data_IF_933954394757
#
_entry.id   IF_933954394757
#
_cell.length_a   1.000
_cell.length_b   1.000
_cell.length_c   1.000
_cell.angle_alpha   90.00
_cell.angle_beta   90.00
_cell.angle_gamma   90.00
#
_symmetry.space_group_name_H-M   'P 1'
#
loop_
_entity.id
_entity.type
_entity.pdbx_description
1 polymer ?
#
# COMPACT_ATOMS: atom_id res chain seq x y z
N UNK A 1 13.73 -6.98 -5.74
CA UNK A 1 12.95 -7.56 -6.19
C UNK A 1 11.80 -6.87 -6.54
N UNK A 2 11.26 -6.58 -7.41
CA UNK A 2 9.88 -5.79 -8.05
C UNK A 2 9.51 -6.63 -9.32
N UNK A 3 8.30 -7.64 -8.37
CA UNK A 3 7.72 -8.93 -9.92
C UNK A 3 6.25 -8.41 -9.22
N UNK A 4 5.42 -8.55 -9.95
CA UNK A 4 3.76 -8.96 -9.50
C UNK A 4 3.74 -9.86 -9.17
N UNK A 5 2.55 -9.36 -7.83
CA UNK A 5 2.00 -10.10 -7.13
C UNK A 5 0.65 -9.86 -7.05
N UNK A 6 -0.48 -10.72 -8.17
CA UNK A 6 -1.26 -10.76 -8.26
C UNK A 6 -2.37 -11.15 -7.04
N UNK A 7 -3.48 -10.84 -7.52
CA UNK A 7 -4.82 -11.13 -5.95
C UNK A 7 -5.21 -12.90 -6.76
N UNK A 8 -5.40 -13.46 -5.74
CA UNK A 8 -5.89 -14.96 -5.95
C UNK A 8 -7.20 -15.34 -5.99
N UNK A 9 -7.89 -15.53 -6.59
CA UNK A 9 -9.50 -15.81 -6.60
C UNK A 9 -10.05 -15.74 -4.75
N UNK A 10 -9.79 -15.99 -3.76
CA UNK A 10 -9.64 -16.21 -2.45
C UNK A 10 -9.75 -14.89 -2.25
N UNK A 11 -8.61 -13.77 -2.32
CA UNK A 11 -8.57 -12.58 -2.71
C UNK A 11 -7.23 -12.32 -1.70
N UNK A 12 -6.48 -13.80 -1.53
CA UNK A 12 -4.97 -13.76 -1.05
C UNK A 12 -3.87 -12.97 -2.40
N UNK A 13 -2.57 -12.56 -1.92
CA UNK A 13 -1.98 -11.85 -2.73
C UNK A 13 -1.24 -13.49 -3.16
N UNK A 14 -0.85 -13.34 -4.37
CA UNK A 14 0.19 -14.78 -4.66
C UNK A 14 1.49 -13.81 -5.23
N UNK A 15 2.39 -14.52 -3.87
CA UNK A 15 3.80 -14.41 -3.76
C UNK A 15 4.59 -15.30 -4.40
N UNK A 16 4.09 -16.29 -5.42
CA UNK A 16 5.16 -16.83 -6.00
C UNK A 16 6.06 -16.92 -6.71
N UNK A 17 5.82 -15.89 -7.72
CA UNK A 17 7.06 -15.10 -8.33
C UNK A 17 7.87 -14.51 -7.54
N UNK A 18 7.79 -14.02 -6.01
CA UNK A 18 8.82 -13.44 -5.28
C UNK A 18 9.37 -14.45 -4.64
N UNK A 19 8.90 -15.86 -4.32
CA UNK A 19 9.32 -16.81 -3.94
C UNK A 19 10.41 -17.39 -4.71
N UNK A 20 10.41 -17.41 -5.90
CA UNK A 20 10.89 -18.45 -6.75
C UNK A 20 12.50 -17.05 -7.03
N UNK A 21 12.01 -16.14 -7.61
CA UNK A 21 13.17 -15.37 -7.36
C UNK A 21 14.12 -15.24 -6.32
N UNK A 22 13.43 -14.92 -5.11
CA UNK A 22 14.00 -14.85 -3.89
C UNK A 22 14.83 -16.65 -3.89
N UNK A 23 14.45 -17.67 -4.10
CA UNK A 23 14.87 -18.99 -4.08
C UNK A 23 16.31 -18.73 -4.87
N UNK A 24 16.41 -18.57 -5.74
CA UNK A 24 17.41 -18.18 -7.14
C UNK A 24 18.43 -17.33 -7.23
N UNK A 25 18.26 -16.54 -6.00
CA UNK A 25 19.01 -14.94 -5.90
C UNK A 25 20.41 -15.70 -5.57
N UNK A 26 21.27 -15.34 -5.64
CA UNK A 26 22.69 -15.35 -4.56
C UNK A 26 23.14 -14.30 -4.14
N UNK A 27 22.76 -12.90 -4.47
CA UNK A 27 23.39 -11.78 -3.83
C UNK A 27 22.36 -11.87 -2.12
N UNK A 28 24.27 -11.14 -1.47
CA UNK A 28 24.37 -11.01 -0.10
C UNK A 28 23.17 -10.22 0.34
N UNK A 29 22.03 -9.69 -0.44
CA UNK A 29 21.36 -8.65 0.36
C UNK A 29 20.20 -8.79 -0.69
N UNK A 30 18.72 -9.22 -0.19
CA UNK A 30 17.72 -8.82 -1.59
C UNK A 30 17.09 -7.50 -0.37
N UNK A 31 16.55 -7.02 -1.67
CA UNK A 31 15.37 -5.88 -0.98
C UNK A 31 14.13 -5.96 -1.77
N UNK A 32 13.47 -6.62 -1.20
CA UNK A 32 12.13 -6.90 -2.13
C UNK A 32 11.03 -5.25 -1.46
N UNK A 33 10.42 -5.01 -2.65
CA UNK A 33 9.66 -3.76 -2.97
C UNK A 33 8.41 -4.34 -3.46
N UNK A 34 7.94 -5.84 -3.53
CA UNK A 34 6.61 -6.49 -4.21
C UNK A 34 5.61 -6.43 -2.86
N UNK A 35 4.68 -6.07 -3.14
CA UNK A 35 3.42 -6.33 -2.03
C UNK A 35 3.15 -7.70 -1.13
N UNK A 36 3.72 -7.76 -0.09
CA UNK A 36 3.44 -9.63 0.29
C UNK A 36 2.38 -9.47 1.33
N UNK A 37 2.25 -10.47 1.53
CA UNK A 37 1.84 -10.79 3.29
C UNK A 37 2.52 -10.27 4.01
N UNK A 38 1.67 -9.77 5.42
CA UNK A 38 2.17 -9.76 6.40
C UNK A 38 2.98 -11.18 7.22
N UNK A 39 4.31 -10.92 7.48
CA UNK A 39 4.78 -12.36 7.93
C UNK A 39 5.71 -12.76 6.33
N UNK A 40 5.54 -12.62 5.40
CA UNK A 40 6.27 -13.21 4.40
C UNK A 40 7.78 -12.85 3.80
N UNK A 41 8.25 -11.68 4.46
CA UNK A 41 9.83 -11.34 4.45
C UNK A 41 10.39 -12.31 5.60
N UNK A 42 10.03 -12.29 6.43
CA UNK A 42 10.28 -12.87 7.36
C UNK A 42 10.53 -14.89 6.89
N UNK A 43 9.74 -15.16 6.97
CA UNK A 43 9.19 -16.35 6.45
C UNK A 43 10.25 -16.82 5.74
N UNK A 44 10.34 -16.42 4.38
CA UNK A 44 11.17 -16.16 3.48
C UNK A 44 12.99 -16.29 3.68
N UNK A 45 12.88 -15.22 4.83
CA UNK A 45 14.44 -15.14 5.52
C UNK A 45 14.81 -16.31 6.09
N UNK A 46 13.95 -16.95 7.06
CA UNK A 46 14.39 -18.36 7.81
C UNK A 46 13.95 -19.12 6.61
N UNK A 47 13.53 -19.54 5.62
CA UNK A 47 13.39 -20.59 4.81
C UNK A 47 15.21 -21.00 4.06
N UNK A 48 15.15 -19.74 3.39
CA UNK A 48 16.24 -19.49 2.06
C UNK A 48 17.51 -19.58 3.21
N UNK A 49 17.81 -18.57 4.87
CA UNK A 49 19.07 -18.37 5.26
C UNK A 49 19.33 -17.01 4.41
N UNK A 50 18.61 -16.39 4.06
CA UNK A 50 19.35 -15.23 3.27
C UNK A 50 18.92 -13.55 3.95
N UNK A 51 19.49 -12.74 3.95
CA UNK A 51 19.45 -11.58 4.36
C UNK A 51 17.80 -11.04 3.32
N UNK A 52 16.79 -10.33 3.89
CA UNK A 52 16.22 -9.71 3.10
C UNK A 52 15.54 -8.84 3.82
N UNK A 53 15.39 -7.20 3.55
CA UNK A 53 14.53 -6.37 3.64
C UNK A 53 13.61 -5.75 3.24
N UNK A 54 12.65 -5.85 3.39
CA UNK A 54 11.13 -5.47 2.76
C UNK A 54 10.93 -3.44 2.92
N UNK A 55 11.11 -3.32 1.89
CA UNK A 55 11.30 -1.90 1.17
C UNK A 55 10.22 -0.93 0.14
N UNK A 56 8.91 -1.30 0.70
CA UNK A 56 7.93 -1.17 0.24
C UNK A 56 7.72 0.00 -0.72
N UNK A 57 7.07 0.05 -2.04
CA UNK A 57 6.83 0.74 -2.96
C UNK A 57 5.79 1.93 -2.85
N UNK A 58 5.57 3.36 -3.31
CA UNK A 58 4.65 3.85 -2.84
C UNK A 58 4.36 5.28 -3.84
N UNK A 59 4.92 4.86 -5.32
CA UNK A 59 4.77 5.51 -6.43
C UNK A 59 3.43 5.01 -6.73
N UNK A 60 3.02 6.59 -7.21
CA UNK A 60 1.52 6.11 -7.64
C UNK A 60 1.57 5.55 -9.07
N UNK A 61 0.21 5.24 -9.34
CA UNK A 61 0.30 4.75 -11.01
C UNK A 61 -0.33 6.21 -11.79
N UNK A 62 -0.54 7.43 -10.92
CA UNK A 62 -0.91 8.28 -11.98
C UNK A 62 0.08 9.66 -12.02
N UNK A 63 0.49 10.75 -13.09
CA UNK A 63 1.06 11.56 -13.27
C UNK A 63 0.90 12.40 -11.77
N UNK A 64 -0.17 12.96 -11.60
CA UNK A 64 -0.31 13.43 -10.00
C UNK A 64 -0.04 13.35 -9.01
N UNK A 65 0.59 12.15 -8.87
CA UNK A 65 0.77 11.57 -7.87
C UNK A 65 1.98 12.12 -7.21
N UNK A 66 2.27 12.32 -5.93
CA UNK A 66 2.84 13.61 -5.11
C UNK A 66 4.78 12.86 -5.03
N UNK A 67 4.19 11.73 -4.88
CA UNK A 67 5.65 10.98 -5.34
C UNK A 67 5.88 10.20 -6.66
N UNK A 68 6.63 11.24 -7.55
CA UNK A 68 7.26 10.56 -9.08
C UNK A 68 8.39 10.49 -9.06
N UNK A 69 9.20 10.39 -8.45
CA UNK A 69 10.63 10.29 -8.35
C UNK A 69 11.25 10.12 -6.77
N UNK A 70 12.20 8.90 -6.53
CA UNK A 70 12.74 8.88 -5.59
C UNK A 70 12.84 9.97 -4.66
N UNK A 71 13.41 11.25 -5.66
CA UNK A 71 14.54 11.98 -4.54
C UNK A 71 13.01 12.90 -4.14
N UNK A 72 11.95 12.73 -4.45
CA UNK A 72 10.93 13.56 -3.68
C UNK A 72 10.60 13.23 -2.65
N UNK A 73 10.78 11.89 -2.09
CA UNK A 73 10.57 10.94 -0.89
C UNK A 73 10.88 12.23 0.25
N UNK A 74 10.60 12.47 1.19
CA UNK A 74 10.74 12.93 2.60
C UNK A 74 10.43 12.05 3.50
N UNK A 75 10.59 10.63 3.27
CA UNK A 75 10.98 9.21 4.43
C UNK A 75 10.40 7.90 3.52
N UNK A 76 11.57 7.46 4.45
CA UNK A 76 11.39 5.47 3.64
C UNK A 76 10.98 4.44 4.68
N UNK A 77 10.68 3.67 4.66
CA UNK A 77 10.82 2.46 5.42
C UNK A 77 11.59 1.23 5.37
N UNK A 78 12.06 0.60 6.03
CA UNK A 78 12.77 -0.87 5.88
C UNK A 78 12.42 -1.65 7.27
N UNK A 79 12.19 -3.17 6.87
CA UNK A 79 11.55 -3.74 7.53
C UNK A 79 12.96 -5.32 7.43
N UNK A 80 12.70 -5.35 7.94
CA UNK A 80 13.54 -6.77 8.73
C UNK A 80 14.64 -6.80 9.50
N UNK A 81 15.88 -7.44 9.65
CA UNK A 81 16.82 -7.65 10.69
C UNK A 81 17.73 -6.74 10.77
N UNK A 82 17.91 -5.98 11.52
CA UNK A 82 19.05 -4.59 11.50
C UNK A 82 20.37 -5.09 10.82
N UNK A 83 21.36 -5.88 10.85
CA UNK A 83 22.10 -5.85 9.82
C UNK A 83 21.95 -6.36 8.27
N UNK A 84 20.45 -6.52 8.00
CA UNK A 84 20.26 -6.17 6.25
C UNK A 84 19.46 -5.16 6.49
N UNK A 85 19.08 -4.55 7.34
CA UNK A 85 18.51 -3.13 7.49
C UNK A 85 20.02 -2.11 6.98
N UNK A 86 20.97 -1.96 7.74
CA UNK A 86 22.04 -1.42 7.89
C UNK A 86 22.67 -1.53 6.65
N UNK A 87 22.35 -2.52 5.56
CA UNK A 87 23.23 -2.75 4.45
C UNK A 87 22.32 -2.05 3.34
N UNK A 88 21.05 -2.27 3.47
CA UNK A 88 20.06 -1.79 2.57
C UNK A 88 20.12 -0.23 2.61
N UNK A 89 20.14 0.21 3.66
CA UNK A 89 20.37 1.81 3.93
C UNK A 89 21.68 2.37 3.31
N UNK A 90 22.90 1.60 3.27
CA UNK A 90 24.05 1.62 2.72
C UNK A 90 23.94 1.88 1.04
N UNK A 91 22.96 1.02 0.51
CA UNK A 91 22.87 1.16 -1.05
C UNK A 91 22.06 2.71 -1.47
N UNK A 92 20.78 3.04 -0.45
CA UNK A 92 20.30 3.81 -0.40
C UNK A 92 20.72 5.27 -0.68
N UNK A 93 21.39 5.26 0.85
CA UNK A 93 22.56 6.82 1.25
C UNK A 93 23.38 7.20 -0.34
N UNK A 94 23.32 6.74 -1.57
CA UNK A 94 24.22 6.78 -2.70
C UNK A 94 22.96 7.66 -3.31
N UNK A 95 21.39 7.43 -3.10
CA UNK A 95 20.66 8.22 -4.53
C UNK A 95 19.74 8.66 -3.51
N UNK A 96 19.05 8.66 -2.13
CA UNK A 96 18.72 9.72 -1.76
C UNK A 96 19.14 11.02 -0.80
N UNK A 97 17.88 12.14 -0.67
CA UNK A 97 18.81 12.88 -0.25
C UNK A 97 18.67 13.16 1.14
N UNK A 98 19.80 14.01 1.66
CA UNK A 98 19.92 13.78 3.52
C UNK A 98 18.56 14.16 4.49
N UNK A 99 17.50 14.76 3.63
CA UNK A 99 16.86 15.29 4.46
C UNK A 99 15.83 13.92 4.40
N UNK A 100 15.74 13.01 3.48
CA UNK A 100 14.76 11.68 3.88
C UNK A 100 14.76 10.91 5.42
N UNK A 101 13.53 11.36 6.13
CA UNK A 101 13.62 10.26 7.67
C UNK A 101 13.52 9.36 6.83
N UNK A 102 14.35 8.27 7.88
CA UNK A 102 14.20 6.70 6.99
C UNK A 102 13.77 6.10 8.87
N UNK A 103 12.54 5.46 8.66
CA UNK A 103 11.80 4.51 9.51
C UNK A 103 12.53 2.86 9.43
N UNK A 104 12.79 2.21 10.94
CA UNK A 104 13.35 1.07 10.65
C UNK A 104 12.44 0.66 11.53
N UNK A 105 11.96 -0.76 11.01
CA UNK A 105 10.89 -1.88 12.26
C UNK A 105 11.73 -3.27 11.62
N UNK A 106 10.58 -4.17 11.85
CA UNK A 106 10.51 -5.83 11.89
C UNK A 106 10.02 -5.34 10.74
N UNK A 107 9.93 -6.65 9.90
CA UNK A 107 9.20 -6.59 8.35
C UNK A 107 7.61 -6.94 8.72
N UNK A 108 7.31 -7.24 9.26
CA UNK A 108 5.65 -7.53 9.60
C UNK A 108 4.99 -6.53 9.81
N UNK A 109 5.98 -5.48 10.39
CA UNK A 109 5.45 -4.33 10.89
C UNK A 109 5.12 -3.24 9.54
N UNK A 110 6.78 -3.24 8.59
CA UNK A 110 6.37 -2.48 7.77
C UNK A 110 5.77 -2.92 6.58
N UNK A 111 5.62 -4.32 6.35
CA UNK A 111 4.65 -5.12 5.31
C UNK A 111 2.90 -4.75 6.38
N UNK A 112 2.90 -4.83 7.47
CA UNK A 112 0.84 -4.31 7.58
C UNK A 112 1.24 -2.81 7.62
N UNK A 113 2.38 -1.70 7.66
CA UNK A 113 2.12 -0.50 7.27
C UNK A 113 1.81 -0.22 5.73
N UNK A 114 2.20 -0.98 5.07
CA UNK A 114 1.98 -0.83 3.52
C UNK A 114 0.44 -1.03 3.07
N UNK A 115 -0.68 -2.07 4.10
CA UNK A 115 -1.55 -2.65 3.62
C UNK A 115 -2.38 -1.37 4.36
N UNK A 116 -2.29 -1.06 5.31
CA UNK A 116 -3.11 0.36 6.40
C UNK A 116 -2.55 1.57 4.95
N UNK A 117 -2.20 1.74 5.04
CA UNK A 117 -2.12 3.06 3.79
C UNK A 117 -2.69 2.97 2.70
N UNK A 118 -2.75 1.22 2.02
CA UNK A 118 -3.16 1.33 0.91
C UNK A 118 -4.88 0.83 1.19
N UNK A 119 -5.08 0.12 1.83
CA UNK A 119 -6.63 0.30 2.82
C UNK A 119 -7.23 1.56 2.83
N UNK A 120 -6.58 1.96 3.49
CA UNK A 120 -7.18 3.84 3.95
C UNK A 120 -7.59 4.15 2.98
N UNK A 121 -6.30 4.04 1.97
CA UNK A 121 -6.61 5.37 0.77
C UNK A 121 -7.96 4.33 -0.12
N UNK A 122 -8.14 3.47 0.00
CA UNK A 122 -9.45 2.71 -0.40
C UNK A 122 -10.52 2.85 -0.17
N UNK A 123 -10.61 2.88 1.49
CA UNK A 123 -11.63 3.67 2.42
C UNK A 123 -12.54 4.87 2.02
N UNK A 124 -10.87 5.83 2.04
CA UNK A 124 -10.77 7.26 1.57
C UNK A 124 -11.91 7.48 0.22
N UNK A 125 -11.85 6.55 -0.73
CA UNK A 125 -12.24 6.91 -2.06
C UNK A 125 -13.60 6.67 -1.79
N UNK A 126 -14.23 5.40 -0.99
CA UNK A 126 -15.57 4.93 -0.83
C UNK A 126 -16.13 6.35 -0.05
N UNK A 127 -15.95 6.75 1.10
CA UNK A 127 -16.19 7.64 2.18
C UNK A 127 -16.41 9.14 0.79
N UNK A 128 -15.67 9.40 -0.10
CA UNK A 128 -15.75 10.72 -0.72
C UNK A 128 -17.08 10.21 -1.83
N UNK A 129 -17.10 8.89 -2.43
CA UNK A 129 -18.06 8.72 -3.86
C UNK A 129 -19.78 8.85 -2.45
N UNK A 130 -19.69 8.01 -1.50
CA UNK A 130 -21.14 8.39 -0.49
C UNK A 130 -21.15 9.44 -0.31
N UNK A 131 -20.54 10.58 0.19
CA UNK A 131 -20.34 12.00 0.25
C UNK A 131 -20.88 12.51 -0.46
N UNK A 132 -20.17 12.15 -2.09
CA UNK A 132 -20.83 12.60 -3.47
C UNK A 132 -22.48 12.19 -3.85
N UNK A 133 -23.08 10.97 -3.38
CA UNK A 133 -23.89 10.79 -3.82
C UNK A 133 -25.10 11.23 -3.18
N UNK A 134 -25.07 11.97 -1.57
CA UNK A 134 -25.58 12.39 -0.83
C UNK A 134 -25.69 14.13 -1.51
N UNK A 135 -24.61 14.38 -1.47
CA UNK A 135 -24.33 15.81 -2.36
C UNK A 135 -25.14 15.71 -3.33
N UNK A 136 -25.45 15.19 -4.46
CA UNK A 136 -26.19 15.11 -5.48
C UNK A 136 -27.70 15.12 -5.31
N UNK A 137 -28.01 14.42 -4.47
CA UNK A 137 -29.52 14.14 -3.79
C UNK A 137 -29.64 15.79 -2.86
N UNK A 138 -29.00 16.12 -2.49
CA UNK A 138 -29.14 17.63 -1.91
C UNK A 138 -29.40 18.56 -2.39
N UNK A 139 -28.59 18.55 -3.86
CA UNK A 139 -28.54 19.67 -4.66
C UNK A 139 -27.37 20.74 -4.24
N UNK A 140 -26.56 20.09 -3.27
CA UNK A 140 -25.06 20.42 -2.74
C UNK A 140 -24.28 20.54 -3.72
N UNK A 141 -22.79 21.47 -4.03
CA UNK A 141 -21.48 21.05 -4.36
C UNK A 141 -20.90 20.11 -4.25
N UNK A 142 -20.33 18.89 -4.17
CA UNK A 142 -19.26 18.32 -3.70
C UNK A 142 -17.79 19.25 -3.91
N UNK A 143 -17.71 19.49 -5.06
CA UNK A 143 -16.03 19.80 -5.14
C UNK A 143 -15.61 21.49 -4.05
N UNK A 144 -17.29 22.06 -3.93
CA UNK A 144 -17.12 23.18 -3.07
C UNK A 144 -17.11 22.54 -1.70
N UNK A 145 -18.13 21.73 -1.25
CA UNK A 145 -17.92 20.78 0.33
C UNK A 145 -16.60 20.17 0.97
N UNK A 146 -16.04 20.07 -0.22
CA UNK A 146 -14.58 19.16 -0.64
C UNK A 146 -13.09 20.20 -0.38
N UNK A 147 -13.58 21.34 -0.54
CA UNK A 147 -12.66 22.65 -0.96
C UNK A 147 -12.36 22.98 0.76
N UNK A 148 -13.53 23.07 1.03
CA UNK A 148 -13.83 23.22 2.35
C UNK A 148 -13.10 22.31 3.45
N UNK A 149 -13.80 21.17 3.35
CA UNK A 149 -13.05 19.76 4.41
C UNK A 149 -11.38 19.62 4.09
N UNK A 150 -11.05 19.25 2.87
CA UNK A 150 -9.67 19.66 2.55
C UNK A 150 -8.85 20.34 3.09
N UNK A 151 -9.23 21.69 3.92
CA UNK A 151 -8.51 23.30 4.31
C UNK A 151 -8.24 22.81 5.63
N UNK A 152 -8.61 21.68 5.98
CA UNK A 152 -8.41 21.14 7.85
C UNK A 152 -6.61 20.35 7.33
N UNK A 153 -5.88 20.32 7.66
CA UNK A 153 -4.72 19.41 7.55
C UNK A 153 -4.74 18.18 7.87
N UNK A 154 -5.52 17.93 8.94
CA UNK A 154 -6.09 16.42 8.95
C UNK A 154 -6.48 15.93 8.13
N UNK A 155 -7.14 16.17 6.88
CA UNK A 155 -8.31 15.15 6.09
C UNK A 155 -6.93 14.76 4.94
N UNK A 156 -6.18 16.06 4.24
CA UNK A 156 -5.23 15.55 2.98
C UNK A 156 -6.31 15.64 2.11
N UNK A 157 -5.74 16.27 0.70
CA UNK A 157 -6.19 16.25 -0.28
C UNK A 157 -6.73 15.02 -1.12
N UNK A 158 -5.33 14.48 -1.02
CA UNK A 158 -5.44 13.15 -1.93
C UNK A 158 -5.93 12.56 -1.64
N UNK A 159 -6.76 11.31 -3.13
CA UNK A 159 -7.52 10.55 -2.94
C UNK A 159 -9.24 10.97 -2.23
N UNK A 160 -9.52 11.98 -2.71
CA UNK A 160 -10.50 13.06 -2.33
C UNK A 160 -11.29 13.32 -3.75
N UNK A 161 -10.73 13.20 -5.08
CA UNK A 161 -11.69 13.35 -5.98
C UNK A 161 -12.74 12.31 -6.18
N UNK A 162 -13.97 12.87 -6.41
CA UNK A 162 -14.89 11.79 -7.53
C UNK A 162 -15.04 12.38 -8.59
N UNK A 163 -15.38 11.13 -9.78
CA UNK A 163 -15.10 11.65 -11.05
C UNK A 163 -16.67 11.35 -11.19
N UNK A 164 -17.65 11.42 -12.37
CA UNK A 164 -19.00 10.92 -12.52
C UNK A 164 -19.14 9.54 -12.89
N UNK A 165 -18.19 9.88 -14.05
CA UNK A 165 -18.36 8.27 -14.92
C UNK A 165 -16.75 7.53 -14.51
N UNK A 166 -16.39 7.59 -13.77
CA UNK A 166 -15.26 6.76 -12.77
C UNK A 166 -15.22 6.50 -11.34
N UNK A 167 -15.80 5.97 -11.63
CA UNK A 167 -16.98 5.93 -9.92
C UNK A 167 -15.85 4.94 -8.98
N UNK A 168 -15.62 4.84 -7.68
CA UNK A 168 -15.14 4.12 -6.68
C UNK A 168 -13.36 3.86 -6.89
N UNK A 169 -12.78 2.94 -6.43
CA UNK A 169 -11.29 2.50 -6.80
C UNK A 169 -10.99 1.05 -7.70
N UNK A 170 -9.94 1.79 -8.43
CA UNK A 170 -9.16 0.85 -9.31
C UNK A 170 -8.01 0.60 -8.87
N UNK A 171 -7.61 0.31 -10.44
CA UNK A 171 -5.90 -0.06 -10.54
C UNK A 171 -5.51 -1.26 -10.38
N UNK A 172 -4.46 -1.09 -10.29
CA UNK A 172 -3.30 -2.72 -9.76
C UNK A 172 -3.35 -3.01 -8.29
N UNK A 173 -3.47 -2.11 -7.48
CA UNK A 173 -3.32 -2.09 -5.78
C UNK A 173 -4.44 -2.10 -5.21
N UNK A 174 -5.04 -0.88 -5.30
CA UNK A 174 -6.02 -0.87 -4.26
C UNK A 174 -6.89 -1.94 -4.19
N UNK A 175 -7.57 -2.62 -5.40
CA UNK A 175 -8.44 -3.70 -4.97
C UNK A 175 -7.83 -4.67 -4.44
N UNK A 176 -6.65 -5.45 -4.74
CA UNK A 176 -5.52 -6.09 -4.17
C UNK A 176 -5.38 -6.55 -2.90
N UNK A 177 -4.69 -5.19 -2.38
CA UNK A 177 -4.16 -4.61 -0.86
C UNK A 177 -5.45 -4.56 -0.49
N UNK A 178 -6.21 -4.27 -0.41
CA UNK A 178 -7.87 -4.69 0.44
C UNK A 178 -7.91 -5.84 0.81
N UNK A 179 -8.20 -6.18 -0.31
CA UNK A 179 -8.49 -7.98 -0.31
C UNK A 179 -7.56 -8.94 0.40
N UNK A 180 -6.21 -8.34 0.10
CA UNK A 180 -5.12 -9.54 0.72
C UNK A 180 -5.22 -9.28 2.06
N UNK A 181 -5.56 -7.92 2.60
CA UNK A 181 -5.15 -8.03 4.22
C UNK A 181 -6.84 -8.13 4.85
N UNK A 182 -8.16 -7.99 3.97
CA UNK A 182 -9.38 -9.18 4.67
C UNK A 182 -9.15 -10.12 4.58
N UNK A 183 -8.71 -10.92 3.41
CA UNK A 183 -8.02 -12.16 3.72
C UNK A 183 -7.25 -12.92 4.69
N UNK A 184 -6.32 -12.13 5.01
CA UNK A 184 -5.49 -12.30 6.16
C UNK A 184 -6.01 -12.42 7.40
N UNK A 185 -6.72 -11.19 7.34
CA UNK A 185 -7.55 -10.73 9.23
C UNK A 185 -8.34 -12.57 8.79
N UNK A 186 -9.04 -12.85 8.24
CA UNK A 186 -9.78 -13.69 8.19
C UNK A 186 -8.87 -14.92 8.90
N UNK A 187 -7.96 -15.02 8.44
CA UNK A 187 -7.01 -16.47 8.66
C UNK A 187 -6.66 -16.41 10.47
N UNK A 188 -6.54 -15.33 10.90
CA UNK A 188 -6.41 -15.25 11.96
C UNK A 188 -7.48 -14.79 12.87
N UNK A 189 -8.55 -14.84 12.18
CA UNK A 189 -9.65 -14.68 13.32
C UNK A 189 -10.62 -13.52 13.37
N UNK A 190 -10.54 -12.48 12.80
CA UNK A 190 -10.93 -11.07 12.87
C UNK A 190 -11.76 -11.23 11.47
N UNK A 191 -12.98 -10.89 11.93
CA UNK A 191 -13.79 -10.02 10.82
C UNK A 191 -13.51 -8.59 10.32
N UNK A 192 -12.67 -8.43 9.56
CA UNK A 192 -12.84 -7.10 9.43
C UNK A 192 -14.05 -6.49 8.97
N UNK A 193 -14.81 -6.06 9.27
CA UNK A 193 -16.06 -5.27 9.08
C UNK A 193 -16.51 -4.17 7.74
N UNK A 194 -15.24 -3.21 8.65
CA UNK A 194 -15.20 -1.72 7.86
C UNK A 194 -14.65 -2.19 6.48
N UNK A 195 -13.69 -3.34 6.43
CA UNK A 195 -12.99 -3.45 5.02
C UNK A 195 -13.64 -3.70 4.12
N UNK A 196 -14.64 -4.97 4.17
CA UNK A 196 -15.59 -5.61 3.77
C UNK A 196 -16.75 -4.90 3.41
N UNK A 197 -17.07 -3.56 3.99
CA UNK A 197 -18.20 -2.92 3.85
C UNK A 197 -17.88 -1.83 2.74
N UNK A 198 -16.29 -1.68 2.77
CA UNK A 198 -15.34 -0.91 1.42
C UNK A 198 -15.43 -1.37 0.18
N UNK A 199 -15.06 -3.06 0.37
CA UNK A 199 -15.43 -3.74 -0.90
C UNK A 199 -16.26 -3.74 -1.85
N UNK A 200 -17.26 -4.16 -0.81
CA UNK A 200 -18.75 -4.17 -1.39
C UNK A 200 -19.55 -3.22 -1.94
N UNK A 201 -18.93 -1.86 -0.90
CA UNK A 201 -19.64 -0.20 -1.66
C UNK A 201 -18.82 -0.26 -2.85
N UNK A 202 -17.63 -0.64 -3.13
CA UNK A 202 -16.88 -0.46 -4.22
C UNK A 202 -17.66 -1.47 -5.39
N UNK A 203 -18.18 -2.28 -6.08
CA UNK A 203 -18.55 -3.12 -6.40
C UNK A 203 -19.89 -2.71 -6.72
N UNK A 204 -20.87 -1.71 -6.51
CA UNK A 204 -22.02 -0.80 -6.54
C UNK A 204 -21.14 0.43 -7.54
N UNK A 205 -20.19 0.69 -7.96
CA UNK A 205 -19.61 1.94 -8.23
C UNK A 205 -18.93 1.68 -9.50
N UNK A 206 -19.13 -0.07 -9.44
CA UNK A 206 -18.30 -0.80 -10.89
C UNK A 206 -19.22 -1.22 -12.06
#
# INVERSE_FOLDING_TARGET
>A
ICVPTPMNDDGSCDTSAVEEVISLCTCPLIILRSTVRVGFTKEMTNKYNKKIVFQPEYFGETVAHPFADLSDRSWLSFGGKQDAIDMAIEVYQSVINSNVKIYQADSDTVEMAKYMENAYLATKVIFCNEIFDICEKLGISYNRAREIWIADPRIGSSHTFVYKNERGYGGSCLPKDISSIVNQAKTVGIEPKLLEAVINKNMDYK
#
